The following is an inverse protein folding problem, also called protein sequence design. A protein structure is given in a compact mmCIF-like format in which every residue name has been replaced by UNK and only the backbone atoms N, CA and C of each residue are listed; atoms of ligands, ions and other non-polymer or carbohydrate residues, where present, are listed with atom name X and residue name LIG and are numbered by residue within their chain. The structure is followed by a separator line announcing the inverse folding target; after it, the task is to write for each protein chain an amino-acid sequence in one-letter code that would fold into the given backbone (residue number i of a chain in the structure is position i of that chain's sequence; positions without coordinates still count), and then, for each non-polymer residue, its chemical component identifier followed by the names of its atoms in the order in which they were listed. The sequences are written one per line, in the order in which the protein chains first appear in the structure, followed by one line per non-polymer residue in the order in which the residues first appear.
data_IF_146439678976
#
_entry.id   IF_146439678976
#
_cell.length_a   1.000
_cell.length_b   1.000
_cell.length_c   1.000
_cell.angle_alpha   90.00
_cell.angle_beta   90.00
_cell.angle_gamma   90.00
#
_symmetry.space_group_name_H-M   'P 1'
#
loop_
_entity.id
_entity.type
_entity.pdbx_description
1 polymer ?
#
# COMPACT_ATOMS: atom_id res chain seq x y z
N UNK A 1 -26.17 59.84 -28.81
CA UNK A 1 -25.29 59.02 -29.17
C UNK A 1 -24.82 58.19 -27.84
N UNK A 2 -25.56 56.96 -27.54
CA UNK A 2 -25.37 56.66 -26.15
C UNK A 2 -24.38 55.14 -26.72
N UNK A 3 -23.36 55.36 -25.74
CA UNK A 3 -22.18 54.00 -26.15
C UNK A 3 -22.78 53.14 -24.74
N UNK A 4 -23.24 51.93 -25.39
CA UNK A 4 -23.01 50.29 -24.54
C UNK A 4 -21.54 50.32 -24.29
N UNK A 5 -21.88 50.16 -22.98
CA UNK A 5 -20.34 49.60 -22.31
C UNK A 5 -20.52 48.09 -22.24
N UNK A 6 -19.99 47.39 -23.14
CA UNK A 6 -20.43 45.91 -22.71
C UNK A 6 -19.30 45.37 -22.29
N UNK A 7 -19.10 45.30 -21.06
CA UNK A 7 -18.42 44.92 -20.25
C UNK A 7 -18.56 43.18 -20.34
N UNK A 8 -17.37 43.04 -20.99
CA UNK A 8 -16.80 41.58 -21.68
C UNK A 8 -17.08 40.46 -20.07
N UNK A 9 -18.13 39.82 -19.80
CA UNK A 9 -17.52 38.91 -18.76
C UNK A 9 -16.24 38.28 -18.69
N UNK A 10 -15.14 38.01 -18.08
CA UNK A 10 -14.30 36.94 -18.49
C UNK A 10 -14.55 36.11 -17.78
N UNK A 11 -15.00 35.33 -18.57
CA UNK A 11 -14.88 33.61 -18.05
C UNK A 11 -14.16 33.23 -17.06
N UNK A 12 -14.40 32.82 -16.05
CA UNK A 12 -13.09 32.36 -15.20
C UNK A 12 -12.43 30.95 -16.09
N UNK A 13 -11.04 31.13 -15.77
CA UNK A 13 -10.07 30.59 -16.40
C UNK A 13 -10.58 28.90 -16.14
N UNK A 14 -10.76 28.25 -17.26
CA UNK A 14 -10.64 26.64 -17.39
C UNK A 14 -9.40 26.17 -16.32
N UNK A 15 -10.36 25.71 -14.98
CA UNK A 15 -9.28 25.20 -13.82
C UNK A 15 -9.08 23.77 -15.01
N UNK A 16 -7.75 24.13 -15.62
CA UNK A 16 -7.33 22.81 -16.44
C UNK A 16 -6.92 21.34 -15.18
N UNK A 17 -7.31 20.31 -15.10
CA UNK A 17 -6.59 19.57 -13.83
C UNK A 17 -4.95 19.00 -14.85
N UNK A 18 -3.97 19.33 -14.56
CA UNK A 18 -2.74 18.95 -15.17
C UNK A 18 -2.73 17.34 -15.20
N UNK A 19 -2.24 16.34 -15.32
CA UNK A 19 -1.97 15.28 -14.79
C UNK A 19 -1.30 15.12 -13.82
N UNK A 20 -1.66 14.70 -12.51
CA UNK A 20 -1.09 14.07 -11.78
C UNK A 20 0.65 13.50 -12.14
N UNK A 21 2.03 13.99 -11.68
CA UNK A 21 3.20 13.91 -11.47
C UNK A 21 3.77 13.13 -10.36
N UNK A 22 2.58 12.76 -9.17
CA UNK A 22 3.01 11.86 -8.34
C UNK A 22 3.72 12.57 -6.79
N UNK A 23 4.66 11.80 -6.05
CA UNK A 23 5.00 12.07 -4.99
C UNK A 23 6.40 13.09 -4.87
N UNK A 24 6.73 13.85 -4.57
CA UNK A 24 7.84 14.74 -4.43
C UNK A 24 8.16 15.16 -3.25
N UNK A 25 9.57 14.29 -2.94
CA UNK A 25 10.05 14.36 -1.46
C UNK A 25 10.91 15.12 -1.51
N UNK A 26 11.58 16.04 -2.46
CA UNK A 26 13.38 16.89 -3.09
C UNK A 26 12.32 18.29 -2.78
N UNK A 27 11.99 18.81 -2.31
CA UNK A 27 11.90 20.03 -2.53
C UNK A 27 10.45 20.08 -0.47
N UNK A 28 10.43 21.50 -0.24
CA UNK A 28 9.48 21.89 0.92
C UNK A 28 8.38 21.38 0.35
N UNK A 29 6.86 21.56 0.88
CA UNK A 29 5.60 21.23 0.91
C UNK A 29 5.44 22.64 0.10
N UNK A 30 5.71 23.79 0.59
CA UNK A 30 5.00 24.52 -0.17
C UNK A 30 6.06 25.39 -1.79
N UNK A 31 6.69 24.51 -1.91
CA UNK A 31 7.79 24.60 -2.91
C UNK A 31 7.03 23.53 -4.59
N UNK A 32 6.22 22.37 -4.30
CA UNK A 32 6.07 21.66 -4.87
C UNK A 32 5.08 22.15 -6.15
N UNK A 33 5.02 21.77 -7.01
CA UNK A 33 3.89 22.21 -8.29
C UNK A 33 2.84 21.30 -8.21
N UNK A 34 1.42 22.41 -8.19
CA UNK A 34 0.26 21.55 -7.72
C UNK A 34 -0.24 20.34 -8.52
N UNK A 35 0.42 19.99 -9.71
CA UNK A 35 0.31 18.46 -10.13
C UNK A 35 1.11 17.46 -8.92
N UNK A 36 1.82 17.96 -8.14
CA UNK A 36 2.50 16.94 -7.15
C UNK A 36 2.10 17.05 -5.82
N UNK A 37 1.96 15.47 -4.77
CA UNK A 37 1.83 15.89 -3.76
C UNK A 37 3.18 15.38 -2.23
N UNK A 38 3.19 16.54 -1.52
CA UNK A 38 4.47 15.97 -0.66
C UNK A 38 4.23 14.99 0.25
N UNK A 39 2.92 14.38 0.21
CA UNK A 39 2.89 13.02 1.01
C UNK A 39 1.56 12.21 0.15
N UNK A 40 1.31 11.39 0.06
CA UNK A 40 0.33 10.27 -0.79
C UNK A 40 -0.23 9.19 0.31
N UNK A 41 -0.67 9.57 1.93
CA UNK A 41 -1.57 9.03 2.58
C UNK A 41 -2.24 7.94 1.60
N UNK A 42 -2.19 6.61 2.14
CA UNK A 42 -3.30 5.28 1.65
C UNK A 42 -3.90 5.19 0.39
N UNK A 43 -2.59 5.80 -0.76
CA UNK A 43 -2.59 5.65 -1.80
C UNK A 43 -1.16 4.42 -2.50
N UNK A 44 -1.74 3.86 -3.14
CA UNK A 44 -0.94 2.58 -4.00
C UNK A 44 -0.79 3.17 -5.81
N UNK A 45 0.12 2.23 -6.07
CA UNK A 45 0.27 2.44 -7.49
C UNK A 45 0.18 1.11 -8.30
N UNK A 46 -0.37 0.69 -8.57
CA UNK A 46 -0.62 -0.52 -9.66
C UNK A 46 0.37 -0.55 -10.47
N UNK A 47 -0.11 -2.38 -10.82
CA UNK A 47 1.40 -2.84 -11.92
C UNK A 47 1.32 -1.87 -12.88
N UNK A 48 0.02 -1.36 -13.35
CA UNK A 48 0.20 -0.22 -14.27
C UNK A 48 0.61 1.16 -14.56
N UNK A 49 1.11 1.23 -12.89
CA UNK A 49 1.64 2.82 -12.86
C UNK A 49 0.26 3.60 -12.21
N UNK A 50 -0.90 3.00 -12.45
CA UNK A 50 -2.04 3.98 -12.09
C UNK A 50 -2.35 3.91 -10.56
N UNK A 51 -2.70 5.33 -10.32
CA UNK A 51 -3.03 5.39 -8.61
C UNK A 51 -4.18 5.16 -8.14
N UNK A 52 -4.19 4.19 -7.55
CA UNK A 52 -5.83 3.34 -6.68
C UNK A 52 -5.53 3.98 -4.93
N UNK A 53 -6.51 4.04 -4.66
CA UNK A 53 -6.87 4.25 -3.38
C UNK A 53 -7.16 3.22 -2.45
N UNK A 54 -6.33 3.11 -1.47
CA UNK A 54 -6.37 1.66 -0.55
C UNK A 54 -7.76 1.70 0.24
N UNK A 55 -8.08 0.81 -0.06
CA UNK A 55 -9.51 0.07 0.21
C UNK A 55 -9.66 -0.65 1.45
N UNK A 56 -8.61 -0.16 2.11
CA UNK A 56 -8.80 -0.80 3.81
C UNK A 56 -7.76 -1.91 4.30
N UNK A 57 -7.84 -2.19 5.10
CA UNK A 57 -7.06 -3.42 5.70
C UNK A 57 -8.27 -4.37 6.16
N UNK A 58 -7.96 -5.56 6.23
CA UNK A 58 -8.84 -7.08 6.33
C UNK A 58 -7.79 -7.77 7.50
N UNK A 59 -8.55 -7.91 8.72
CA UNK A 59 -7.60 -8.67 9.48
C UNK A 59 -7.53 -10.37 9.02
N UNK A 60 -6.43 -10.57 8.56
CA UNK A 60 -6.27 -11.50 8.23
C UNK A 60 -5.88 -13.09 9.21
N UNK A 61 -5.46 -12.68 10.35
CA UNK A 61 -5.40 -13.47 11.60
C UNK A 61 -6.32 -13.07 12.90
N UNK A 62 -7.22 -13.71 12.79
CA UNK A 62 -8.45 -12.83 14.00
C UNK A 62 -7.76 -12.80 15.50
N UNK A 63 -6.89 -13.84 15.80
CA UNK A 63 -6.41 -13.42 17.11
C UNK A 63 -4.91 -12.72 17.41
N UNK A 64 -4.42 -12.37 18.17
CA UNK A 64 -2.64 -11.98 18.73
C UNK A 64 -1.99 -13.23 18.36
N UNK A 65 -1.01 -13.50 18.22
CA UNK A 65 0.03 -14.37 17.72
C UNK A 65 0.50 -14.86 19.52
N UNK A 66 0.65 -13.90 20.11
CA UNK A 66 0.89 -13.49 21.60
C UNK A 66 1.07 -12.41 22.27
N UNK A 67 1.78 -12.62 23.41
CA UNK A 67 2.43 -10.92 23.98
C UNK A 67 3.19 -10.76 23.34
N UNK A 68 2.98 -9.50 22.41
CA UNK A 68 3.99 -8.70 21.98
C UNK A 68 4.18 -8.30 20.11
N UNK A 69 4.71 -7.40 19.79
CA UNK A 69 4.19 -6.68 18.64
C UNK A 69 5.08 -7.75 16.98
N UNK A 70 4.55 -7.47 16.35
CA UNK A 70 5.25 -8.03 14.81
C UNK A 70 6.21 -7.08 14.96
N UNK A 71 7.42 -7.63 14.53
CA UNK A 71 8.64 -7.16 14.80
C UNK A 71 9.42 -7.07 13.07
N UNK A 72 8.40 -8.20 12.27
CA UNK A 72 9.14 -8.20 10.82
C UNK A 72 8.58 -9.13 10.45
N UNK A 73 8.19 -9.67 8.78
CA UNK A 73 7.48 -10.05 8.15
C UNK A 73 8.56 -10.48 6.62
N UNK A 74 8.91 -11.60 6.47
CA UNK A 74 9.75 -11.89 5.17
C UNK A 74 9.29 -13.05 4.51
N UNK A 75 9.37 -13.35 3.21
CA UNK A 75 9.36 -14.13 2.32
C UNK A 75 10.80 -14.49 2.28
N UNK A 76 10.84 -16.09 2.55
CA UNK A 76 11.99 -17.09 2.76
C UNK A 76 12.14 -17.74 1.52
N UNK A 77 13.19 -17.59 0.76
CA UNK A 77 13.38 -18.34 -0.49
C UNK A 77 14.77 -19.36 0.18
N UNK A 78 13.76 -20.89 -0.07
CA UNK A 78 15.03 -21.98 0.35
C UNK A 78 15.41 -22.40 -0.86
N UNK A 79 16.91 -22.84 -0.66
CA UNK A 79 17.50 -23.02 -1.87
C UNK A 79 17.16 -24.20 -2.96
N UNK A 80 15.71 -24.98 -2.33
CA UNK A 80 15.48 -26.13 -3.31
C UNK A 80 14.05 -24.77 -4.33
N UNK A 81 14.09 -24.02 -3.76
CA UNK A 81 13.63 -22.99 -4.66
C UNK A 81 11.90 -22.79 -3.89
N UNK A 82 11.49 -23.55 -3.07
CA UNK A 82 10.29 -23.32 -2.51
C UNK A 82 10.44 -22.02 -1.73
N UNK A 83 9.16 -21.63 -1.99
CA UNK A 83 8.96 -20.30 -0.82
C UNK A 83 8.24 -20.47 0.78
N UNK A 84 8.75 -19.65 1.75
CA UNK A 84 7.64 -19.92 2.60
C UNK A 84 7.75 -17.84 3.75
N UNK A 85 6.25 -17.85 4.17
CA UNK A 85 6.82 -16.90 4.79
C UNK A 85 6.83 -16.47 6.44
N UNK A 86 7.85 -15.80 7.08
CA UNK A 86 8.08 -15.98 8.15
C UNK A 86 7.79 -14.64 9.01
N UNK A 87 7.55 -14.73 10.59
CA UNK A 87 6.62 -13.70 11.19
C UNK A 87 7.23 -13.65 12.33
N UNK A 88 8.22 -12.68 12.31
CA UNK A 88 8.84 -12.27 13.84
C UNK A 88 7.98 -11.54 14.43
N UNK A 89 7.38 -12.12 16.06
CA UNK A 89 6.73 -11.59 16.63
C UNK A 89 7.48 -12.17 18.15
N UNK A 90 7.26 -10.94 18.73
CA UNK A 90 8.15 -10.81 19.89
C UNK A 90 9.54 -11.57 19.56
N UNK A 91 9.60 -12.34 20.86
CA UNK A 91 10.77 -13.34 20.97
C UNK A 91 10.52 -14.52 19.81
N UNK A 92 9.78 -14.83 19.39
CA UNK A 92 9.39 -15.91 18.39
C UNK A 92 9.40 -15.73 17.37
N UNK A 93 9.53 -16.76 16.14
CA UNK A 93 9.94 -17.14 14.69
C UNK A 93 8.29 -17.77 14.69
N UNK A 94 7.57 -17.57 13.38
CA UNK A 94 6.59 -18.11 12.75
C UNK A 94 6.64 -18.19 11.28
N UNK A 95 6.02 -19.66 11.24
CA UNK A 95 6.10 -19.75 9.65
C UNK A 95 4.56 -20.10 9.05
N UNK A 96 4.32 -18.98 8.09
CA UNK A 96 3.53 -19.71 7.08
C UNK A 96 3.37 -21.08 6.45
N UNK A 97 2.47 -22.28 6.24
CA UNK A 97 2.26 -23.05 5.37
C UNK A 97 1.97 -22.98 3.66
N UNK A 98 1.37 -22.05 3.68
CA UNK A 98 1.10 -21.65 2.59
C UNK A 98 1.53 -19.75 2.08
N UNK A 99 2.04 -19.61 1.01
CA UNK A 99 2.21 -18.43 0.47
C UNK A 99 0.80 -17.87 0.16
N UNK A 100 -0.06 -16.45 0.65
CA UNK A 100 -1.43 -16.81 0.29
C UNK A 100 -1.60 -16.41 -1.32
N UNK A 101 -2.23 -16.78 -2.32
CA UNK A 101 -2.11 -16.24 -3.52
C UNK A 101 -3.53 -15.34 -4.02
N UNK A 102 -2.85 -14.10 -3.60
CA UNK A 102 -3.81 -12.91 -3.98
C UNK A 102 -4.69 -13.25 -5.33
N UNK A 103 -4.72 -13.93 -6.52
CA UNK A 103 -5.26 -13.88 -7.52
C UNK A 103 -6.73 -14.89 -7.33
N UNK A 104 -6.53 -15.73 -6.35
CA UNK A 104 -7.85 -16.67 -6.16
C UNK A 104 -8.64 -16.08 -4.53
N UNK A 105 -9.14 -15.59 -4.20
CA UNK A 105 -10.08 -15.32 -3.37
C UNK A 105 -11.02 -16.62 -2.61
N UNK A 106 -10.68 -17.59 -3.01
CA UNK A 106 -11.42 -19.31 -3.01
C UNK A 106 -10.28 -19.88 -2.63
N UNK A 107 -9.25 -19.49 -2.63
CA UNK A 107 -7.67 -20.53 -2.10
C UNK A 107 -6.97 -20.04 -1.61
N UNK A 108 -7.15 -20.05 -0.45
CA UNK A 108 -5.83 -19.61 0.75
C UNK A 108 -5.78 -18.47 1.12
N UNK A 109 -7.12 -18.10 2.03
CA UNK A 109 -7.19 -17.40 2.99
C UNK A 109 -6.44 -17.62 3.95
N UNK A 110 -5.44 -17.65 4.68
CA UNK A 110 -4.63 -17.71 5.67
C UNK A 110 -5.73 -17.28 6.88
N UNK A 111 -5.89 -18.97 7.59
CA UNK A 111 -6.59 -19.49 8.99
C UNK A 111 -5.75 -19.46 10.20
N UNK A 112 -6.01 -19.33 11.33
CA UNK A 112 -5.76 -19.13 12.86
C UNK A 112 -4.77 -21.18 12.73
N UNK A 113 -4.95 -21.71 12.06
CA UNK A 113 -3.98 -22.73 12.09
C UNK A 113 -3.02 -22.78 10.51
N UNK A 114 -3.20 -22.00 10.24
CA UNK A 114 -1.77 -21.61 9.10
C UNK A 114 -0.44 -21.44 9.49
N UNK A 115 -0.55 -20.97 10.91
CA UNK A 115 0.96 -20.24 11.59
C UNK A 115 1.12 -21.59 12.32
N UNK A 116 2.61 -22.02 12.43
CA UNK A 116 3.39 -22.87 13.11
C UNK A 116 4.66 -21.95 13.50
N UNK A 117 4.89 -22.19 15.08
CA UNK A 117 5.85 -21.71 15.58
C UNK A 117 7.20 -22.53 15.27
N UNK A 118 8.15 -21.66 14.48
CA UNK A 118 9.34 -22.34 14.19
C UNK A 118 10.38 -21.66 14.78
N UNK A 119 12.23 -22.30 14.92
CA UNK A 119 12.93 -21.82 15.22
C UNK A 119 14.12 -21.83 13.86
N UNK A 120 15.21 -21.08 13.88
CA UNK A 120 15.77 -21.23 13.13
C UNK A 120 16.85 -22.23 12.02
N UNK A 121 16.87 -23.32 12.95
CA UNK A 121 17.35 -24.50 12.91
C UNK A 121 16.46 -25.32 11.36
N UNK A 122 15.41 -25.12 11.30
CA UNK A 122 14.27 -25.56 10.59
C UNK A 122 13.88 -24.89 9.58
N UNK A 123 14.32 -23.56 9.32
CA UNK A 123 14.13 -23.00 8.19
C UNK A 123 15.05 -23.00 6.96
#
# INVERSE_FOLDING_TARGET
MAQMNSRVNASPPLLRIEPFKGMNLSVTPTQIDHSQSPDMLNMNIDERGALNKRTGYERIIPHSLGDGNINGMFLYRKKDGTEIFLFAHGNKLYKGDTVPNWQNERLAKWGDDDLTQTWESEV
#
